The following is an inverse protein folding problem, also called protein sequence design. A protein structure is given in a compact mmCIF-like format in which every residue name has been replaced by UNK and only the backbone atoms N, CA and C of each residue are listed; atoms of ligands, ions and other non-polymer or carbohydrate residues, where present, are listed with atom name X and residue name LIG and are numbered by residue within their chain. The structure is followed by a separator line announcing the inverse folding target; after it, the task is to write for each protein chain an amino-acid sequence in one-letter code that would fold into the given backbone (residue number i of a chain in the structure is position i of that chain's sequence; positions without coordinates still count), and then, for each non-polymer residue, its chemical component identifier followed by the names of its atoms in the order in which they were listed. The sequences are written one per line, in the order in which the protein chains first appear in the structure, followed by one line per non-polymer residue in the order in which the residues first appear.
data_IF_342243619211
#
_entry.id   IF_342243619211
#
_cell.length_a   1.000
_cell.length_b   1.000
_cell.length_c   1.000
_cell.angle_alpha   90.00
_cell.angle_beta   90.00
_cell.angle_gamma   90.00
#
_symmetry.space_group_name_H-M   'P 1'
#
loop_
_entity.id
_entity.type
_entity.pdbx_description
1 polymer ?
#
# COMPACT_ATOMS: atom_id res chain seq x y z
N UNK A 1 -3.53 -9.56 -12.45
CA UNK A 1 -2.51 -10.51 -12.37
C UNK A 1 -2.70 -10.78 -10.36
N UNK A 2 -3.25 -11.96 -10.41
CA UNK A 2 -3.43 -12.38 -9.01
C UNK A 2 -2.28 -13.25 -8.61
N UNK A 3 -1.71 -12.96 -7.39
CA UNK A 3 -0.82 -13.81 -6.69
C UNK A 3 0.04 -14.14 -5.52
N UNK A 4 -0.32 -15.20 -4.91
CA UNK A 4 -0.46 -16.29 -4.06
C UNK A 4 0.99 -16.26 -3.28
N UNK A 5 1.12 -15.67 -1.92
CA UNK A 5 2.03 -15.90 -1.19
C UNK A 5 1.84 -17.36 -0.08
N UNK A 6 2.55 -18.30 0.27
CA UNK A 6 2.09 -19.37 1.40
C UNK A 6 1.89 -18.50 2.38
N UNK A 7 0.78 -18.04 2.21
CA UNK A 7 0.02 -17.76 4.00
C UNK A 7 -1.25 -16.98 3.84
N UNK A 8 -1.82 -16.52 2.91
CA UNK A 8 -3.00 -15.99 2.32
C UNK A 8 -2.38 -15.05 1.04
N UNK A 9 -3.61 -14.72 0.32
CA UNK A 9 -2.92 -14.30 -1.11
C UNK A 9 -3.08 -12.49 -0.73
N UNK A 10 -2.06 -11.91 -1.55
CA UNK A 10 -1.49 -10.50 -1.60
C UNK A 10 -2.26 -10.32 -2.79
N UNK A 11 -4.13 -9.81 -3.24
CA UNK A 11 -4.37 -9.56 -4.09
C UNK A 11 -4.33 -7.76 -4.41
N UNK A 12 -3.40 -7.15 -5.51
CA UNK A 12 -3.63 -5.89 -5.61
C UNK A 12 -4.39 -5.77 -6.77
N UNK A 13 -4.77 -4.11 -7.00
CA UNK A 13 -5.32 -4.01 -8.53
C UNK A 13 -5.08 -2.49 -8.90
N UNK A 14 -5.28 -1.96 -9.77
CA UNK A 14 -4.82 -0.78 -10.04
C UNK A 14 -3.75 -0.25 -10.93
N UNK A 15 -3.61 0.97 -11.45
CA UNK A 15 -2.41 0.87 -12.08
C UNK A 15 -1.10 0.77 -11.74
N UNK A 16 0.27 1.50 -11.84
CA UNK A 16 1.65 1.58 -11.79
C UNK A 16 1.39 2.16 -10.19
N UNK A 17 0.63 3.17 -9.94
CA UNK A 17 1.14 3.64 -8.53
C UNK A 17 1.64 5.36 -8.38
N UNK A 18 2.06 5.65 -9.58
CA UNK A 18 2.92 6.87 -9.86
C UNK A 18 1.97 8.47 -9.93
N UNK A 19 0.65 8.17 -9.42
CA UNK A 19 -0.20 8.74 -9.27
C UNK A 19 -1.50 8.75 -8.44
N UNK A 20 -2.53 9.39 -8.04
CA UNK A 20 -3.89 8.83 -7.73
C UNK A 20 -4.44 8.28 -8.52
N UNK A 21 -4.56 8.90 -10.01
CA UNK A 21 -5.41 8.04 -10.83
C UNK A 21 -4.97 6.91 -11.23
N UNK A 22 -3.69 6.67 -10.86
CA UNK A 22 -3.13 5.45 -10.74
C UNK A 22 -3.00 4.43 -10.00
N UNK A 23 -3.08 4.85 -8.72
CA UNK A 23 -3.09 4.04 -7.77
C UNK A 23 -3.18 2.81 -7.29
N UNK A 24 -2.18 2.05 -6.68
CA UNK A 24 -2.69 0.49 -6.27
C UNK A 24 -3.70 0.42 -5.34
N UNK A 25 -4.56 -0.52 -5.06
CA UNK A 25 -5.28 -0.63 -3.91
C UNK A 25 -5.52 -2.16 -3.49
N UNK A 26 -5.20 -2.77 -2.47
CA UNK A 26 -5.21 -3.66 -1.86
C UNK A 26 -6.63 -4.57 -2.24
N UNK A 27 -6.89 -5.43 -3.00
CA UNK A 27 -8.61 -6.26 -3.15
C UNK A 27 -8.65 -7.17 -1.94
N UNK A 28 -7.58 -7.75 -1.27
CA UNK A 28 -7.17 -8.77 -0.34
C UNK A 28 -5.80 -9.06 0.10
N UNK A 29 -5.26 -9.35 1.12
CA UNK A 29 -4.33 -9.26 2.54
C UNK A 29 -4.55 -10.46 2.95
N UNK A 30 -3.63 -11.14 3.39
CA UNK A 30 -3.39 -12.22 4.27
C UNK A 30 -4.23 -11.60 5.85
N UNK A 31 -5.02 -12.89 5.93
CA UNK A 31 -5.72 -12.75 7.60
C UNK A 31 -4.60 -11.92 8.27
N UNK A 32 -5.15 -10.90 9.04
CA UNK A 32 -3.95 -10.63 10.24
C UNK A 32 -2.94 -9.66 9.85
N UNK A 33 -2.86 -9.45 8.43
CA UNK A 33 -2.21 -8.19 7.87
C UNK A 33 -2.97 -6.73 7.81
N UNK A 34 -2.03 -5.96 8.88
CA UNK A 34 -2.56 -4.64 8.02
C UNK A 34 -1.91 -4.06 6.88
N UNK A 35 -2.15 -2.46 6.81
CA UNK A 35 -2.28 -1.89 5.32
C UNK A 35 -0.44 -1.76 5.26
N UNK A 36 0.45 -1.17 6.45
CA UNK A 36 1.51 -0.97 6.31
C UNK A 36 1.94 -2.33 5.61
N UNK A 37 1.62 -3.41 6.51
CA UNK A 37 2.30 -5.05 6.18
C UNK A 37 2.11 -5.36 4.49
N UNK A 38 1.32 -5.05 3.89
CA UNK A 38 0.02 -5.36 2.73
C UNK A 38 1.09 -4.40 2.01
N UNK A 39 1.10 -2.86 2.03
CA UNK A 39 2.27 -1.93 1.05
C UNK A 39 3.92 -2.66 1.18
N UNK A 40 4.65 -3.11 2.35
CA UNK A 40 5.88 -3.48 2.26
C UNK A 40 5.77 -4.83 1.31
N UNK A 41 4.63 -5.68 1.80
CA UNK A 41 4.87 -7.37 0.70
C UNK A 41 4.40 -6.51 -0.61
N UNK A 42 4.13 -5.76 -0.95
CA UNK A 42 3.86 -5.57 -2.57
C UNK A 42 5.16 -4.64 -3.17
N UNK A 43 6.02 -3.81 -2.26
CA UNK A 43 7.00 -2.93 -2.83
C UNK A 43 8.16 -4.12 -2.38
N UNK A 44 7.93 -5.35 -1.24
CA UNK A 44 9.07 -6.42 -1.58
C UNK A 44 8.88 -7.25 -2.65
N UNK A 45 7.46 -7.54 -3.43
CA UNK A 45 7.88 -8.16 -4.56
C UNK A 45 8.30 -7.49 -5.71
N UNK A 46 7.99 -6.08 -5.79
CA UNK A 46 7.94 -5.37 -6.86
C UNK A 46 9.83 -5.04 -7.32
N UNK A 47 10.21 -4.43 -6.00
CA UNK A 47 11.17 -4.06 -6.05
C UNK A 47 12.43 -5.16 -5.51
N UNK A 48 12.42 -5.77 -4.63
CA UNK A 48 13.19 -6.60 -4.00
C UNK A 48 12.76 -6.86 -1.87
N UNK A 49 14.21 -6.98 -1.85
CA UNK A 49 14.22 -6.82 -0.12
C UNK A 49 14.30 -5.43 0.28
N UNK A 50 13.10 -5.05 1.31
CA UNK A 50 13.73 -3.49 2.11
C UNK A 50 14.81 -3.64 2.63
N UNK A 51 15.06 -2.60 2.66
CA UNK A 51 16.39 -2.15 3.84
C UNK A 51 17.63 -2.56 2.37
N UNK A 52 17.72 -3.46 1.18
CA UNK A 52 19.05 -3.52 0.22
C UNK A 52 18.13 -2.75 -0.82
N UNK A 53 16.93 -3.54 -1.71
CA UNK A 53 16.47 -3.06 -2.58
C UNK A 53 15.99 -1.60 -2.96
N UNK A 54 15.09 -1.22 -1.63
CA UNK A 54 14.50 -0.01 -1.53
C UNK A 54 14.32 0.66 0.27
N UNK A 55 14.36 1.19 0.31
CA UNK A 55 14.06 2.47 1.75
C UNK A 55 13.10 3.09 1.31
N UNK A 56 12.36 3.33 2.92
CA UNK A 56 11.27 4.41 2.66
C UNK A 56 12.03 5.56 3.40
N UNK A 57 11.65 6.27 2.50
CA UNK A 57 11.70 7.88 2.74
C UNK A 57 10.70 8.97 3.44
N UNK A 58 9.87 8.61 3.24
CA UNK A 58 8.40 9.31 3.47
C UNK A 58 7.49 8.42 2.92
N UNK A 59 6.44 8.49 4.22
CA UNK A 59 4.66 8.30 4.33
C UNK A 59 4.19 9.03 4.37
N UNK A 60 2.84 9.49 3.93
CA UNK A 60 1.54 10.40 4.25
C UNK A 60 0.48 9.80 3.68
N UNK A 61 -0.38 10.20 4.73
CA UNK A 61 -1.80 10.07 4.36
C UNK A 61 -2.14 11.19 3.34
N UNK A 62 -2.75 10.96 2.15
CA UNK A 62 -2.88 12.25 1.44
C UNK A 62 -4.87 11.77 1.24
N UNK A 63 -5.53 13.02 1.46
CA UNK A 63 -7.08 13.52 0.87
C UNK A 63 -6.93 13.99 -0.13
N UNK A 64 -7.71 13.68 -0.99
CA UNK A 64 -7.99 13.80 -2.23
C UNK A 64 -9.67 13.50 -2.68
N UNK A 65 -10.24 15.09 -3.01
CA UNK A 65 -11.65 14.70 -3.06
C UNK A 65 -12.48 13.86 -1.96
N UNK A 66 -12.96 12.68 -2.07
CA UNK A 66 -13.67 11.35 -1.26
C UNK A 66 -12.87 10.09 -0.74
N UNK A 67 -11.57 10.55 -1.32
CA UNK A 67 -10.19 9.21 -1.57
C UNK A 67 -9.33 9.99 -0.32
N UNK A 68 -8.99 8.61 0.30
CA UNK A 68 -7.69 8.73 0.87
C UNK A 68 -6.58 7.97 0.45
N UNK A 69 -5.32 8.39 0.29
CA UNK A 69 -4.27 7.99 -0.61
C UNK A 69 -3.03 7.51 1.02
N UNK A 70 -2.33 6.72 0.75
CA UNK A 70 -1.35 6.21 1.42
C UNK A 70 -0.57 6.49 0.12
N UNK A 71 0.97 7.88 0.19
CA UNK A 71 1.80 8.05 0.01
C UNK A 71 2.59 7.74 0.30
N UNK A 72 3.70 6.69 -0.72
CA UNK A 72 5.06 6.04 -0.41
C UNK A 72 6.19 7.20 -0.92
N UNK A 73 7.00 7.66 -0.33
CA UNK A 73 8.18 8.04 -1.21
C UNK A 73 9.65 6.66 -0.92
N UNK A 74 9.90 6.39 -1.58
CA UNK A 74 10.91 5.31 -1.74
C UNK A 74 12.07 5.42 -2.36
N UNK A 75 13.81 4.93 -2.30
CA UNK A 75 14.77 5.05 -2.81
C UNK A 75 15.20 3.60 -3.03
N UNK A 76 15.56 3.83 -4.48
CA UNK A 76 15.96 2.35 -4.66
C UNK A 76 17.42 2.39 -4.70
N UNK A 77 17.99 0.84 -4.45
CA UNK A 77 19.45 0.64 -4.55
C UNK A 77 20.38 1.56 -5.69
N UNK A 78 19.73 1.66 -6.42
CA UNK A 78 20.39 2.92 -7.59
C UNK A 78 20.57 4.30 -7.36
N UNK A 79 19.65 4.26 -5.80
CA UNK A 79 19.58 6.00 -5.67
C UNK A 79 18.50 6.57 -6.25
N UNK A 80 17.72 5.98 -7.37
CA UNK A 80 16.51 6.48 -7.95
C UNK A 80 15.12 6.32 -6.70
N UNK A 81 14.51 7.67 -6.70
CA UNK A 81 13.34 8.14 -5.79
C UNK A 81 11.78 7.41 -6.86
N UNK A 82 10.96 6.69 -5.70
CA UNK A 82 10.25 6.61 -6.90
C UNK A 82 9.00 7.06 -5.74
N UNK A 83 7.24 7.88 -6.30
CA UNK A 83 6.36 7.54 -5.48
C UNK A 83 5.50 7.05 -5.84
N UNK A 84 4.56 6.58 -4.82
CA UNK A 84 3.59 5.60 -4.79
C UNK A 84 2.50 5.45 -3.96
N UNK A 85 1.31 5.35 -5.03
CA UNK A 85 -0.12 5.95 -4.39
C UNK A 85 -0.67 4.85 -3.98
N UNK A 86 -0.89 4.51 -2.94
CA UNK A 86 -2.29 3.23 -2.26
C UNK A 86 -3.41 3.99 -2.00
N UNK A 87 -4.60 3.66 -3.04
CA UNK A 87 -5.61 3.84 -2.47
C UNK A 87 -6.33 3.17 -1.58
N UNK A 88 -6.41 3.77 0.31
CA UNK A 88 -6.90 2.99 1.10
C UNK A 88 -7.89 3.31 1.49
N UNK A 89 -8.85 3.72 0.99
CA UNK A 89 -10.10 4.59 1.13
C UNK A 89 -11.13 3.87 1.74
N UNK A 90 -11.28 2.43 1.38
CA UNK A 90 -11.76 0.97 1.80
C UNK A 90 -11.78 0.88 2.92
N UNK A 91 -9.84 0.92 3.40
CA UNK A 91 -9.63 0.24 4.50
C UNK A 91 -9.50 0.89 5.90
N UNK A 92 -9.26 2.48 5.41
CA UNK A 92 -9.81 3.45 6.44
C UNK A 92 -11.26 3.30 6.95
N UNK A 93 -12.04 3.23 6.00
CA UNK A 93 -13.28 2.98 6.26
C UNK A 93 -13.81 1.95 7.09
N UNK A 94 -13.21 0.91 6.91
CA UNK A 94 -13.55 -0.55 7.76
C UNK A 94 -13.12 -0.29 9.14
N UNK A 95 -11.54 0.29 8.95
CA UNK A 95 -10.99 0.53 10.50
C UNK A 95 -11.92 1.67 11.34
N UNK A 96 -12.26 3.00 10.76
CA UNK A 96 -12.81 3.77 11.35
C UNK A 96 -14.44 3.03 12.07
N UNK A 97 -15.10 2.00 11.14
CA UNK A 97 -16.52 1.59 11.58
C UNK A 97 -16.14 0.28 12.25
N UNK A 98 -15.02 -0.32 12.91
CA UNK A 98 -14.36 -1.17 13.81
C UNK A 98 -13.87 -0.70 15.10
N UNK A 99 -13.90 0.69 14.99
CA UNK A 99 -13.41 1.76 16.21
C UNK A 99 -14.47 2.23 16.56
N UNK A 100 -14.98 3.14 15.76
CA UNK A 100 -16.11 4.21 16.21
C UNK A 100 -17.81 3.49 16.77
N UNK A 101 -17.46 2.42 16.78
CA UNK A 101 -19.10 2.31 17.74
C UNK A 101 -18.47 1.80 19.43
N UNK A 102 -18.20 3.16 19.75
CA UNK A 102 -18.24 3.30 21.47
C UNK A 102 -18.59 4.38 21.75
N UNK A 103 -19.83 4.95 21.84
CA UNK A 103 -20.89 5.82 22.49
C UNK A 103 -21.58 6.75 21.03
#
# INVERSE_FOLDING_TARGET
MDLSINEGVLVVGGGAGDSPRSAIFIKRAPKGTSAVDAEHMYLTQRFGRYGRAWQLKIRELVHEEARAYDLLRIVLADGDERMLYFDVTDWLARAESLYGSRY
#
